data_IF_526563127061
#
_entry.id   IF_526563127061
#
_cell.length_a   1.000
_cell.length_b   1.000
_cell.length_c   1.000
_cell.angle_alpha   90.00
_cell.angle_beta   90.00
_cell.angle_gamma   90.00
#
_symmetry.space_group_name_H-M   'P 1'
#
loop_
_entity.id
_entity.type
_entity.pdbx_description
1 polymer ?
#
# COMPACT_ATOMS: atom_id res chain seq x y z
N UNK A 1 -16.74 17.86 1.33
CA UNK A 1 -15.41 17.43 1.36
C UNK A 1 -15.53 15.92 0.12
N UNK A 2 -14.59 16.86 -0.70
CA UNK A 2 -14.43 15.18 -1.59
C UNK A 2 -12.77 15.35 -1.30
N UNK A 3 -12.71 14.59 0.03
CA UNK A 3 -11.35 13.98 0.32
C UNK A 3 -11.11 12.68 -0.54
N UNK A 4 -10.24 12.38 -1.48
CA UNK A 4 -9.75 11.30 -2.50
C UNK A 4 -9.79 10.71 -1.51
N UNK A 5 -10.47 9.28 -1.67
CA UNK A 5 -10.05 7.97 -1.07
C UNK A 5 -8.41 7.60 -1.20
N UNK A 6 -7.82 7.31 -0.06
CA UNK A 6 -6.52 7.22 0.08
C UNK A 6 -6.03 5.48 -1.10
N UNK A 7 -5.76 5.52 -2.64
CA UNK A 7 -5.54 4.45 -3.00
C UNK A 7 -3.61 4.45 -3.29
N UNK A 8 -3.24 3.32 -3.68
CA UNK A 8 -2.18 2.57 -3.83
C UNK A 8 -2.32 1.60 -5.27
N UNK A 9 -0.89 1.25 -6.31
CA UNK A 9 -1.39 1.15 -7.31
C UNK A 9 -1.06 -0.58 -7.28
N UNK A 10 -1.68 -1.54 -7.77
CA UNK A 10 -2.14 -3.09 -7.82
C UNK A 10 -1.43 -3.55 -9.50
N UNK A 11 -0.84 -3.92 -9.54
CA UNK A 11 -0.33 -4.76 -10.82
C UNK A 11 -1.42 -5.65 -11.55
N UNK A 12 -2.19 -5.29 -12.10
CA UNK A 12 -3.28 -6.39 -13.22
C UNK A 12 -2.74 -7.50 -13.21
N UNK A 13 -1.64 -7.84 -13.41
CA UNK A 13 -0.94 -9.02 -13.81
C UNK A 13 -0.12 -9.39 -12.45
N UNK A 14 -0.43 -9.06 -11.59
CA UNK A 14 0.08 -9.74 -10.03
C UNK A 14 0.20 -11.58 -10.54
N UNK A 15 -0.96 -12.24 -10.76
CA UNK A 15 -1.24 -13.30 -11.44
C UNK A 15 -0.08 -14.54 -12.13
N UNK A 16 0.71 -12.91 -13.06
CA UNK A 16 1.63 -13.82 -13.73
C UNK A 16 2.93 -13.87 -13.44
N UNK A 17 3.22 -12.74 -12.42
CA UNK A 17 4.62 -12.43 -12.28
C UNK A 17 5.18 -13.93 -12.31
N UNK A 18 6.42 -13.84 -12.38
CA UNK A 18 7.41 -15.60 -12.23
C UNK A 18 7.80 -15.36 -11.04
N UNK A 19 8.14 -14.47 -10.25
CA UNK A 19 8.45 -14.50 -8.37
C UNK A 19 7.63 -15.04 -8.03
N UNK A 20 6.23 -14.55 -8.21
CA UNK A 20 4.91 -14.98 -7.75
C UNK A 20 4.42 -16.27 -7.71
N UNK A 21 4.72 -16.82 -8.90
CA UNK A 21 4.53 -18.10 -9.26
C UNK A 21 5.39 -19.04 -9.01
N UNK A 22 6.58 -18.81 -9.01
CA UNK A 22 7.90 -19.63 -8.60
C UNK A 22 7.25 -19.69 -7.11
N UNK A 23 7.41 -18.94 -6.26
CA UNK A 23 6.29 -18.48 -4.65
C UNK A 23 5.10 -19.54 -4.58
N UNK A 24 4.85 -19.35 -4.90
CA UNK A 24 3.10 -20.38 -5.30
C UNK A 24 3.75 -21.92 -5.08
N UNK A 25 4.68 -21.94 -6.44
CA UNK A 25 4.99 -23.48 -6.94
C UNK A 25 5.97 -23.68 -5.32
N UNK A 26 6.55 -23.30 -5.01
CA UNK A 26 7.37 -23.60 -3.67
C UNK A 26 6.61 -24.39 -2.35
N UNK A 27 5.90 -23.32 -2.37
CA UNK A 27 4.71 -23.00 -0.87
C UNK A 27 3.43 -23.50 -1.04
N UNK A 28 2.88 -23.49 -1.70
CA UNK A 28 1.51 -23.81 -2.21
C UNK A 28 0.43 -22.63 -1.35
N UNK A 29 -0.57 -23.91 -0.66
CA UNK A 29 -1.62 -22.63 -0.54
C UNK A 29 -1.10 -21.40 0.55
N UNK A 30 0.33 -21.94 1.24
CA UNK A 30 0.78 -21.12 2.49
C UNK A 30 1.29 -19.55 1.31
N UNK A 31 1.83 -20.12 -0.01
CA UNK A 31 1.84 -18.86 -0.25
C UNK A 31 1.11 -17.58 -0.98
N UNK A 32 0.29 -18.80 -1.36
CA UNK A 32 -1.31 -17.36 -1.61
C UNK A 32 -1.87 -16.82 -0.58
N UNK A 33 -1.73 -17.56 0.87
CA UNK A 33 -1.94 -16.79 1.70
C UNK A 33 -1.20 -15.81 2.12
N UNK A 34 -0.24 -15.96 2.05
CA UNK A 34 1.06 -15.02 2.51
C UNK A 34 0.88 -13.88 0.99
N UNK A 35 0.68 -14.04 -0.14
CA UNK A 35 0.92 -12.72 -0.96
C UNK A 35 -0.79 -12.54 -0.90
N UNK A 36 -2.04 -12.71 -0.05
CA UNK A 36 -2.80 -11.66 0.16
C UNK A 36 -2.33 -10.90 1.22
N UNK A 37 -1.65 -11.16 2.17
CA UNK A 37 -1.35 -10.51 3.39
C UNK A 37 -0.16 -9.39 2.90
N UNK A 38 0.49 -9.69 1.94
CA UNK A 38 1.14 -8.55 1.32
C UNK A 38 0.45 -7.26 0.19
N UNK A 39 -0.31 -7.91 0.09
CA UNK A 39 -1.17 -6.95 -0.38
C UNK A 39 -1.79 -6.29 0.05
N UNK A 40 -2.61 -6.81 1.11
CA UNK A 40 -3.38 -6.23 2.16
C UNK A 40 -2.58 -5.22 3.29
N UNK A 41 -1.21 -5.60 3.14
CA UNK A 41 0.27 -4.71 3.76
C UNK A 41 0.14 -3.45 2.98
N UNK A 42 0.47 -3.38 1.61
CA UNK A 42 0.63 -2.46 0.62
C UNK A 42 -0.88 -1.50 0.75
N UNK A 43 -1.72 -1.75 1.15
CA UNK A 43 -3.45 -1.26 0.97
C UNK A 43 -3.55 -0.53 2.48
N UNK A 44 -2.69 -1.05 3.80
CA UNK A 44 -2.47 -0.88 5.02
C UNK A 44 -1.39 0.76 5.20
N UNK A 45 -0.09 0.69 4.43
CA UNK A 45 0.61 1.22 4.07
C UNK A 45 0.40 2.51 3.73
N UNK A 46 -0.41 2.58 2.56
CA UNK A 46 -0.77 3.96 1.64
C UNK A 46 -2.08 4.26 2.17
N UNK A 47 -3.08 3.59 3.32
CA UNK A 47 -4.22 4.20 4.09
C UNK A 47 -3.26 4.75 5.04
N UNK A 48 -2.56 4.08 5.72
CA UNK A 48 -1.95 5.47 7.32
C UNK A 48 -0.66 6.05 6.79
N UNK A 49 -0.23 5.83 5.76
CA UNK A 49 1.00 6.67 4.99
C UNK A 49 2.29 6.42 6.12
N UNK A 50 2.71 5.23 5.93
CA UNK A 50 3.55 4.54 6.57
C UNK A 50 5.04 3.84 5.74
N UNK A 51 4.32 4.81 4.87
CA UNK A 51 5.58 4.47 3.26
C UNK A 51 6.46 2.84 3.38
N UNK A 52 5.34 2.16 3.78
CA UNK A 52 5.96 0.79 3.68
C UNK A 52 6.34 0.16 4.76
N UNK A 53 6.42 0.59 5.88
CA UNK A 53 6.38 0.20 7.14
C UNK A 53 4.91 -0.68 7.77
N UNK A 54 5.03 -1.75 7.78
CA UNK A 54 4.46 -3.16 8.81
C UNK A 54 4.77 -3.23 10.23
N UNK A 55 4.04 -2.65 11.62
CA UNK A 55 4.80 -2.82 12.78
C UNK A 55 4.07 -4.18 13.41
N UNK A 56 5.32 -5.27 13.93
CA UNK A 56 4.88 -6.18 14.72
C UNK A 56 3.08 -6.44 14.89
N UNK A 57 2.29 -4.87 15.72
CA UNK A 57 1.01 -4.82 16.05
C UNK A 57 0.34 -4.84 14.73
N UNK A 58 0.88 -3.95 14.24
CA UNK A 58 -0.07 -4.21 12.63
C UNK A 58 -0.42 -5.47 11.44
N UNK A 59 0.71 -6.09 11.67
CA UNK A 59 0.39 -7.57 10.77
C UNK A 59 -0.61 -8.01 10.95
N UNK A 60 -1.16 -8.38 12.59
CA UNK A 60 -2.92 -8.50 12.58
C UNK A 60 -4.02 -7.87 11.67
N UNK A 61 -3.98 -6.90 11.66
CA UNK A 61 -4.40 -5.58 11.07
C UNK A 61 -4.77 -5.92 9.46
N UNK A 62 -3.44 -6.51 8.46
CA UNK A 62 -3.28 -7.06 7.62
C UNK A 62 -3.49 -8.35 7.60
N UNK A 63 -4.28 -9.02 8.46
CA UNK A 63 -4.68 -10.79 8.15
C UNK A 63 -3.08 -11.54 8.25
N UNK A 64 -2.09 -10.99 8.84
CA UNK A 64 -0.69 -11.87 8.83
C UNK A 64 -0.77 -12.38 10.16
N UNK A 65 0.24 -13.46 10.02
CA UNK A 65 0.89 -14.24 11.24
C UNK A 65 2.40 -14.10 10.90
N UNK A 66 2.86 -14.63 11.97
CA UNK A 66 4.44 -14.41 12.03
C UNK A 66 5.06 -15.58 11.24
N UNK A 67 4.28 -16.66 10.69
CA UNK A 67 4.56 -17.59 9.72
C UNK A 67 4.42 -16.99 8.14
N UNK A 68 3.25 -16.39 7.76
CA UNK A 68 3.62 -15.29 6.63
C UNK A 68 4.68 -14.15 6.78
N UNK A 69 4.61 -13.50 7.66
CA UNK A 69 5.99 -12.83 7.70
C UNK A 69 6.86 -13.15 7.17
N UNK A 70 7.42 -14.25 7.49
CA UNK A 70 8.94 -15.14 7.70
C UNK A 70 8.59 -15.34 6.53
N UNK A 71 7.71 -15.94 5.78
CA UNK A 71 7.69 -16.78 4.42
C UNK A 71 7.46 -15.43 3.69
N UNK A 72 7.12 -14.19 3.64
CA UNK A 72 7.20 -13.01 3.13
C UNK A 72 8.54 -12.41 2.80
N UNK A 73 9.59 -12.54 4.21
CA UNK A 73 10.96 -12.18 3.91
C UNK A 73 11.97 -12.74 3.24
N UNK A 74 11.24 -14.16 2.84
CA UNK A 74 12.51 -15.39 2.87
C UNK A 74 12.54 -15.01 1.27
N UNK A 75 11.03 -15.06 0.74
CA UNK A 75 10.79 -14.52 -0.49
C UNK A 75 11.22 -12.92 -1.34
N UNK A 76 11.46 -12.35 -0.24
CA UNK A 76 12.13 -10.91 -0.60
C UNK A 76 10.93 -10.09 -0.62
N UNK A 77 9.77 -10.24 -0.12
CA UNK A 77 8.45 -9.43 -0.55
C UNK A 77 8.64 -8.21 0.36
N UNK A 78 8.98 -8.68 1.75
CA UNK A 78 9.36 -7.60 2.80
C UNK A 78 10.86 -8.05 3.70
N UNK A 79 11.17 -6.89 3.84
CA UNK A 79 12.45 -6.98 4.67
C UNK A 79 12.75 -6.74 5.99
N UNK A 80 13.23 -7.40 7.02
CA UNK A 80 12.79 -7.64 8.42
C UNK A 80 13.79 -6.28 9.07
N UNK A 81 12.67 -5.42 9.93
CA UNK A 81 13.26 -4.53 10.34
C UNK A 81 13.15 -4.53 11.81
N UNK A 82 13.71 -3.54 12.79
CA UNK A 82 13.68 -3.53 14.28
C UNK A 82 11.83 -3.59 14.62
N UNK A 83 11.32 -2.68 14.25
CA UNK A 83 9.86 -2.64 14.48
C UNK A 83 8.68 -3.64 14.02
N UNK A 84 9.34 -4.32 12.93
CA UNK A 84 8.57 -5.07 12.35
C UNK A 84 9.61 -5.43 10.75
N UNK A 85 8.28 -5.11 9.72
CA UNK A 85 8.84 -5.14 8.20
C UNK A 85 8.71 -3.66 7.56
N UNK A 86 9.76 -3.67 6.46
CA UNK A 86 9.32 -2.80 5.32
C UNK A 86 8.80 -3.83 3.99
N UNK A 87 8.25 -3.33 3.34
CA UNK A 87 7.55 -3.95 1.88
C UNK A 87 8.85 -3.48 1.05
N UNK A 88 9.15 -4.19 0.72
CA UNK A 88 10.22 -4.10 -0.47
C UNK A 88 10.16 -3.41 -1.50
N UNK A 89 10.74 -2.35 -2.14
CA UNK A 89 10.66 -1.09 -2.99
C UNK A 89 9.14 -0.47 -3.15
N UNK A 90 8.78 -0.33 -1.46
CA UNK A 90 7.37 0.26 -1.67
C UNK A 90 7.47 1.50 -2.18
N UNK A 91 8.97 2.56 -2.48
CA UNK A 91 8.78 3.67 -2.63
C UNK A 91 9.08 3.68 -4.11
N UNK A 92 8.97 2.93 -4.60
CA UNK A 92 9.96 2.88 -5.94
C UNK A 92 8.37 2.57 -7.08
N UNK A 93 7.58 1.95 -6.15
CA UNK A 93 6.03 2.06 -6.96
C UNK A 93 4.68 2.64 -6.30
N UNK A 94 4.92 2.86 -5.37
CA UNK A 94 4.04 3.33 -4.68
C UNK A 94 4.04 5.19 -4.10
N UNK A 95 2.82 6.04 -4.60
CA UNK A 95 2.99 7.26 -3.55
C UNK A 95 3.76 7.03 -1.96
N UNK A 96 4.26 8.02 -1.73
CA UNK A 96 4.87 8.58 -0.68
C UNK A 96 3.55 9.04 0.02
N UNK A 97 3.69 9.44 1.11
CA UNK A 97 2.57 9.56 2.05
C UNK A 97 3.37 11.15 1.67
N UNK A 98 4.54 12.12 1.76
CA UNK A 98 4.74 13.70 1.23
C UNK A 98 3.90 14.09 -0.17
N UNK A 99 4.05 12.94 -1.00
CA UNK A 99 3.74 12.97 -2.58
C UNK A 99 2.08 13.05 -2.39
N UNK A 100 1.52 12.22 -1.79
CA UNK A 100 0.12 12.45 -1.43
C UNK A 100 -0.29 13.20 -0.82
N UNK A 101 0.23 14.22 0.50
CA UNK A 101 -0.60 14.84 0.80
C UNK A 101 -0.29 15.90 0.13
N UNK A 102 1.03 16.77 -0.71
CA UNK A 102 1.24 17.38 -1.88
C UNK A 102 -0.29 17.55 -2.84
N UNK A 103 -0.28 16.38 -3.08
CA UNK A 103 -1.60 16.28 -4.06
C UNK A 103 -2.67 16.70 -3.51
N UNK A 104 -3.42 16.14 -1.94
CA UNK A 104 -4.37 16.64 -1.61
C UNK A 104 -4.93 17.93 -1.22
N UNK A 105 -3.21 18.47 -0.96
CA UNK A 105 -3.78 20.31 -0.95
C UNK A 105 -3.69 21.21 -1.72
N UNK A 106 -2.97 20.50 -3.25
CA UNK A 106 -3.31 20.93 -4.92
C UNK A 106 -4.69 20.95 -5.06
N UNK A 107 -4.98 19.65 -4.61
CA UNK A 107 -6.47 19.14 -5.17
C UNK A 107 -7.84 20.20 -4.54
N UNK A 108 -7.67 20.21 -3.15
CA UNK A 108 -8.19 21.06 -2.09
C UNK A 108 -8.39 22.54 -2.83
N UNK A 109 -7.13 23.14 -2.78
CA UNK A 109 -7.06 24.52 -3.65
C UNK A 109 -7.81 24.84 -4.91
N UNK A 110 -7.85 23.90 -5.85
CA UNK A 110 -8.17 23.75 -7.39
C UNK A 110 -9.56 23.50 -7.31
N UNK A 111 -10.13 22.71 -5.71
CA UNK A 111 -11.81 22.53 -5.37
C UNK A 111 -12.36 24.35 -5.00
N UNK A 112 -11.44 24.81 -4.02
CA UNK A 112 -11.97 26.10 -3.37
C UNK A 112 -11.58 27.06 -4.70
N UNK A 113 -10.86 27.17 -5.80
CA UNK A 113 -10.92 28.29 -6.67
C UNK A 113 -12.12 27.88 -7.62
N UNK A 114 -12.71 26.54 -8.06
CA UNK A 114 -13.48 26.24 -8.49
C UNK A 114 -14.56 26.26 -7.54
N UNK A 115 -14.98 26.39 -6.80
CA UNK A 115 -16.21 26.39 -5.78
C UNK A 115 -16.72 28.03 -6.32
N UNK A 116 -15.32 28.91 -5.52
CA UNK A 116 -15.85 30.54 -5.79
C UNK A 116 -15.72 31.06 -6.92
N UNK A 117 -15.03 30.25 -7.92
CA UNK A 117 -15.47 30.42 -9.87
C UNK A 117 -16.80 30.79 -9.72
N UNK A 118 -17.56 29.73 -9.23
CA UNK A 118 -19.13 29.29 -9.66
C UNK A 118 -19.92 30.42 -8.86
N UNK A 119 -19.64 30.22 -7.51
CA UNK A 119 -20.66 31.10 -7.10
C UNK A 119 -20.40 32.84 -6.76
N UNK A 120 -18.87 33.09 -6.88
CA UNK A 120 -18.70 34.31 -6.86
C UNK A 120 -19.55 35.40 -8.35
N UNK A 121 -20.08 34.17 -9.64
CA UNK A 121 -20.87 34.30 -10.66
C UNK A 121 -22.29 34.95 -10.48
N UNK A 122 -22.72 34.39 -9.45
CA UNK A 122 -24.11 34.54 -8.88
C UNK A 122 -24.74 35.69 -8.10
N UNK A 123 -23.86 36.17 -7.71
CA UNK A 123 -24.02 37.87 -6.90
C UNK A 123 -23.82 39.35 -7.59
#
# INVERSE_FOLDING_TARGET
>A
MATGLPWVRMDTDTHENPKILDFIEEHGQRALAAIAVWKFAIGYAGGHGTDGEITRAALKQVHGTPAHARLLVEAGFFELTEKGWQIAGYETHQPSRAMTDQLREQLSEAGKKGAAARWGKES
#
